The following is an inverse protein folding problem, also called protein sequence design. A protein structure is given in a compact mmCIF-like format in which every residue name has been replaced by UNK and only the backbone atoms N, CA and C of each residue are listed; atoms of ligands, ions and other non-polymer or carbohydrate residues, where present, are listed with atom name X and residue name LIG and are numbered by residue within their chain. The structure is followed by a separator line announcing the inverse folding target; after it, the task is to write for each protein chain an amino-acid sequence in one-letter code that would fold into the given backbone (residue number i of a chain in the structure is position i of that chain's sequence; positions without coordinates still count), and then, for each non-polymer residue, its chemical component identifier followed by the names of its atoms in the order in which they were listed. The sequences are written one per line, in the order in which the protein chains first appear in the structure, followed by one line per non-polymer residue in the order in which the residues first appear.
data_IF_959620260029
#
_entry.id   IF_959620260029
#
_cell.length_a   1.000
_cell.length_b   1.000
_cell.length_c   1.000
_cell.angle_alpha   90.00
_cell.angle_beta   90.00
_cell.angle_gamma   90.00
#
_symmetry.space_group_name_H-M   'P 1'
#
loop_
_entity.id
_entity.type
_entity.pdbx_description
1 polymer ?
#
# COMPACT_ATOMS: atom_id res chain seq x y z
N UNK A 1 -52.04 -50.94 -12.92
CA UNK A 1 -52.49 -51.59 -14.27
C UNK A 1 -51.67 -50.17 -15.12
N UNK A 2 -51.23 -50.85 -16.24
CA UNK A 2 -51.05 -50.14 -17.64
C UNK A 2 -49.73 -49.55 -17.87
N UNK A 3 -48.88 -49.54 -18.79
CA UNK A 3 -47.95 -48.61 -19.59
C UNK A 3 -48.66 -47.67 -19.75
N UNK A 4 -47.81 -46.70 -20.64
CA UNK A 4 -47.79 -45.93 -21.78
C UNK A 4 -46.86 -44.43 -21.76
N UNK A 5 -46.42 -44.78 -22.95
CA UNK A 5 -45.99 -43.01 -23.50
C UNK A 5 -45.21 -41.71 -23.38
N UNK A 6 -43.71 -42.28 -23.96
CA UNK A 6 -42.75 -41.52 -24.88
C UNK A 6 -43.47 -40.70 -25.46
N UNK A 7 -43.10 -39.43 -25.65
CA UNK A 7 -42.64 -38.39 -26.25
C UNK A 7 -43.58 -38.32 -27.56
N UNK A 8 -43.51 -36.71 -27.98
CA UNK A 8 -43.65 -35.85 -29.27
C UNK A 8 -42.81 -34.12 -29.23
N UNK A 9 -41.99 -34.67 -29.32
CA UNK A 9 -41.21 -32.94 -29.90
C UNK A 9 -42.54 -31.28 -30.49
N UNK A 10 -41.71 -30.68 -29.60
CA UNK A 10 -40.44 -29.26 -30.41
C UNK A 10 -41.27 -28.55 -31.35
N UNK A 11 -41.62 -27.31 -30.80
CA UNK A 11 -40.39 -26.30 -31.51
C UNK A 11 -41.06 -24.85 -30.25
N UNK A 12 -40.24 -24.04 -29.75
CA UNK A 12 -39.46 -22.46 -30.76
C UNK A 12 -38.67 -22.39 -29.48
N UNK A 13 -37.26 -21.74 -29.60
CA UNK A 13 -36.00 -21.48 -28.98
C UNK A 13 -36.30 -19.86 -29.73
N UNK A 14 -35.50 -18.87 -29.26
CA UNK A 14 -34.60 -18.64 -27.67
C UNK A 14 -34.88 -17.59 -27.19
N UNK A 15 -34.30 -16.90 -26.14
CA UNK A 15 -33.81 -16.19 -25.34
C UNK A 15 -33.09 -15.87 -24.08
N UNK A 16 -31.77 -16.19 -23.80
CA UNK A 16 -30.84 -15.80 -22.96
C UNK A 16 -31.03 -15.61 -21.26
N UNK A 17 -30.56 -15.95 -20.57
CA UNK A 17 -30.24 -15.14 -19.36
C UNK A 17 -29.35 -16.22 -18.49
N UNK A 18 -27.99 -15.57 -18.44
CA UNK A 18 -26.63 -16.12 -17.87
C UNK A 18 -27.19 -15.62 -16.21
N UNK A 19 -26.63 -17.25 -15.97
CA UNK A 19 -26.65 -17.26 -14.23
C UNK A 19 -24.89 -16.69 -14.15
N UNK A 20 -25.30 -15.87 -13.41
CA UNK A 20 -23.91 -15.31 -12.90
C UNK A 20 -23.74 -15.71 -11.56
N UNK A 21 -22.71 -16.73 -11.40
CA UNK A 21 -22.34 -17.44 -10.25
C UNK A 21 -21.68 -16.14 -9.16
N UNK A 22 -22.70 -15.65 -8.14
CA UNK A 22 -21.87 -14.66 -6.99
C UNK A 22 -20.95 -15.75 -6.76
N UNK A 23 -19.49 -15.61 -6.85
CA UNK A 23 -18.70 -15.93 -5.74
C UNK A 23 -18.51 -15.49 -4.57
N UNK A 24 -19.56 -15.49 -3.63
CA UNK A 24 -19.06 -14.96 -2.38
C UNK A 24 -17.84 -15.51 -1.53
N UNK A 25 -17.08 -14.79 -1.99
CA UNK A 25 -15.44 -14.98 -1.07
C UNK A 25 -16.04 -14.11 0.33
N UNK A 26 -15.60 -14.90 1.34
CA UNK A 26 -15.79 -14.30 2.43
C UNK A 26 -14.99 -12.57 2.26
N UNK A 27 -15.66 -11.28 2.59
CA UNK A 27 -14.96 -10.18 2.54
C UNK A 27 -14.32 -10.32 4.01
N UNK A 28 -12.70 -10.50 4.33
CA UNK A 28 -12.45 -10.55 6.22
C UNK A 28 -12.58 -8.78 6.27
N UNK A 29 -13.79 -8.68 6.77
CA UNK A 29 -13.82 -7.42 7.66
C UNK A 29 -12.30 -7.25 8.59
N UNK A 30 -11.30 -6.47 7.74
CA UNK A 30 -10.16 -5.92 8.76
C UNK A 30 -11.05 -4.93 9.70
N UNK A 31 -11.28 -5.31 11.06
CA UNK A 31 -11.39 -4.48 12.11
C UNK A 31 -10.41 -3.33 12.07
N UNK A 32 -10.44 -2.30 11.35
CA UNK A 32 -9.69 -1.27 11.71
C UNK A 32 -8.92 -1.31 12.67
N UNK A 33 -7.64 -1.17 12.80
CA UNK A 33 -7.09 -0.81 13.90
C UNK A 33 -7.01 0.79 14.80
N UNK A 34 -7.04 1.06 15.80
CA UNK A 34 -6.63 2.71 16.25
C UNK A 34 -6.00 3.20 15.48
N UNK A 35 -4.53 2.11 14.93
CA UNK A 35 -3.05 2.70 14.61
C UNK A 35 -3.20 2.99 12.73
N UNK A 36 -4.11 2.25 12.35
CA UNK A 36 -4.66 2.41 11.10
C UNK A 36 -5.64 3.98 10.68
N UNK A 37 -6.62 4.32 11.31
CA UNK A 37 -7.14 4.85 11.39
C UNK A 37 -6.42 6.63 12.43
N UNK A 38 -5.15 6.86 12.85
CA UNK A 38 -4.33 7.42 13.32
C UNK A 38 -3.48 7.57 12.34
N UNK A 39 -2.89 6.58 11.17
CA UNK A 39 -2.12 7.23 9.66
C UNK A 39 -2.61 7.40 8.77
N UNK A 40 -4.46 7.58 8.70
CA UNK A 40 -5.14 7.92 7.37
C UNK A 40 -5.27 9.25 8.02
N UNK A 41 -5.46 9.44 8.82
CA UNK A 41 -5.74 10.99 9.80
C UNK A 41 -4.68 11.79 9.14
N UNK A 42 -3.34 11.62 9.77
CA UNK A 42 -2.21 12.12 9.22
C UNK A 42 -1.99 11.87 7.80
N UNK A 43 -2.45 11.27 6.94
CA UNK A 43 -1.79 11.54 5.88
C UNK A 43 -2.94 12.58 5.32
N UNK A 44 -4.16 12.56 5.54
CA UNK A 44 -5.35 13.63 4.66
C UNK A 44 -4.62 14.85 5.23
N UNK A 45 -4.19 15.14 6.92
CA UNK A 45 -3.33 16.25 6.57
C UNK A 45 -2.02 16.64 6.21
N UNK A 46 -1.35 16.03 6.24
CA UNK A 46 0.03 15.93 4.98
C UNK A 46 -0.39 16.33 4.17
N UNK A 47 -1.30 15.57 3.26
CA UNK A 47 -2.13 15.69 1.94
C UNK A 47 -2.21 17.07 1.57
N UNK A 48 -3.31 17.78 2.70
CA UNK A 48 -3.65 19.25 2.68
C UNK A 48 -2.13 20.19 2.62
N UNK A 49 -1.41 19.91 3.79
CA UNK A 49 -0.35 21.14 3.97
C UNK A 49 0.74 20.64 2.74
N UNK A 50 0.81 19.47 2.18
CA UNK A 50 1.92 19.36 0.94
C UNK A 50 1.30 20.52 -0.66
N UNK A 51 0.45 20.52 -0.67
CA UNK A 51 -0.30 21.30 -1.58
C UNK A 51 0.13 20.36 -3.24
N UNK A 52 -0.42 20.85 -4.27
CA UNK A 52 -0.38 20.03 -5.56
C UNK A 52 0.57 19.89 -6.27
N UNK A 53 1.42 21.05 -6.25
CA UNK A 53 2.64 21.78 -6.61
C UNK A 53 4.13 21.23 -6.26
N UNK A 54 4.05 20.11 -4.89
CA UNK A 54 5.27 19.60 -4.33
C UNK A 54 5.29 18.39 -5.15
N UNK A 55 4.27 17.83 -5.24
CA UNK A 55 4.59 16.51 -6.28
C UNK A 55 5.36 15.83 -7.40
N UNK A 56 5.62 17.22 -7.64
CA UNK A 56 6.35 16.95 -8.80
C UNK A 56 7.86 17.27 -8.22
N UNK A 57 7.97 17.90 -7.30
CA UNK A 57 9.32 18.29 -6.88
C UNK A 57 10.10 17.13 -6.00
N UNK A 58 8.72 16.75 -5.22
CA UNK A 58 8.90 15.60 -4.27
C UNK A 58 9.84 14.35 -5.12
N UNK A 59 9.75 14.15 -6.45
CA UNK A 59 10.57 13.31 -7.10
C UNK A 59 11.83 13.53 -7.86
N UNK A 60 12.87 14.46 -7.24
CA UNK A 60 13.61 15.07 -7.73
C UNK A 60 14.34 15.60 -6.93
N UNK A 61 14.03 15.56 -5.43
CA UNK A 61 14.84 15.60 -4.95
C UNK A 61 16.22 14.64 -3.89
N UNK A 62 16.71 14.72 -3.43
CA UNK A 62 17.35 13.54 -2.41
C UNK A 62 16.86 13.20 -1.54
N UNK A 63 17.16 12.11 -0.97
CA UNK A 63 16.30 11.34 0.22
C UNK A 63 16.95 12.08 1.77
N UNK A 64 17.68 12.41 1.74
CA UNK A 64 18.02 13.74 2.95
C UNK A 64 17.26 14.81 2.78
N UNK A 65 17.12 15.16 1.91
CA UNK A 65 16.17 16.53 1.74
C UNK A 65 15.17 16.15 1.53
N UNK A 66 13.98 15.25 0.76
CA UNK A 66 12.66 14.83 1.14
C UNK A 66 12.82 14.43 2.66
N UNK A 67 13.60 14.02 3.13
CA UNK A 67 13.40 13.73 4.76
C UNK A 67 12.82 15.26 5.63
N UNK A 68 14.16 15.74 5.53
CA UNK A 68 14.80 16.74 6.71
C UNK A 68 14.25 18.13 6.38
N UNK A 69 13.92 18.52 4.96
CA UNK A 69 13.50 19.92 4.93
C UNK A 69 12.19 19.65 4.06
N UNK A 70 11.54 18.54 4.07
CA UNK A 70 10.14 18.59 3.46
C UNK A 70 9.60 17.72 4.77
N UNK A 71 9.66 16.06 4.84
CA UNK A 71 8.82 15.26 5.59
C UNK A 71 8.88 16.12 7.19
N UNK A 72 9.92 16.32 7.69
CA UNK A 72 10.26 16.81 8.91
C UNK A 72 9.90 17.86 9.21
N UNK A 73 9.25 18.58 8.31
CA UNK A 73 8.92 20.02 8.81
C UNK A 73 7.55 19.84 9.37
N UNK A 74 6.54 18.72 8.80
CA UNK A 74 5.38 18.72 8.86
C UNK A 74 4.81 17.90 10.00
N UNK A 75 4.69 18.46 11.14
CA UNK A 75 4.00 17.55 12.18
C UNK A 75 3.10 15.85 11.61
N UNK A 76 2.32 15.82 10.88
CA UNK A 76 1.71 14.93 10.70
C UNK A 76 3.01 13.90 9.97
N UNK A 77 4.03 14.29 9.11
CA UNK A 77 5.04 13.98 8.53
C UNK A 77 5.78 13.06 9.33
N UNK A 78 6.27 13.98 10.39
CA UNK A 78 7.16 13.48 11.08
C UNK A 78 6.58 12.07 12.18
N UNK A 79 5.52 12.31 12.39
CA UNK A 79 4.88 10.92 13.38
C UNK A 79 4.63 9.63 12.28
N UNK A 80 4.15 10.27 11.33
CA UNK A 80 4.14 9.24 10.20
C UNK A 80 5.28 8.65 9.77
N UNK A 81 6.46 8.89 9.76
CA UNK A 81 7.85 8.64 9.99
C UNK A 81 8.27 7.96 11.10
N UNK A 82 8.08 8.55 12.29
CA UNK A 82 8.37 7.73 13.29
C UNK A 82 7.15 6.45 13.33
N UNK A 83 5.99 6.61 13.62
CA UNK A 83 5.17 4.88 12.91
C UNK A 83 5.63 4.12 11.95
N UNK A 84 6.14 4.81 10.87
CA UNK A 84 6.54 3.93 9.84
C UNK A 84 8.32 3.01 10.16
N UNK A 85 8.88 3.91 10.74
CA UNK A 85 10.12 3.17 11.64
C UNK A 85 9.65 2.10 12.41
N UNK A 86 9.04 2.35 13.62
CA UNK A 86 8.63 0.63 14.15
C UNK A 86 7.37 -0.02 13.45
N UNK A 87 6.62 0.59 12.62
CA UNK A 87 6.13 -0.74 11.95
C UNK A 87 6.58 -1.68 11.03
N UNK A 88 7.52 -0.96 10.44
CA UNK A 88 8.59 -1.28 9.21
C UNK A 88 9.86 -1.59 9.97
N UNK A 89 10.44 -2.15 10.98
CA UNK A 89 11.38 -2.76 11.29
C UNK A 89 12.24 -3.13 10.56
N UNK A 90 13.56 -2.83 10.38
CA UNK A 90 14.65 -3.63 10.10
C UNK A 90 16.00 -3.65 10.52
N UNK A 91 16.48 -5.12 10.74
CA UNK A 91 17.31 -5.21 11.65
C UNK A 91 18.52 -4.55 11.03
N UNK A 92 19.93 -5.25 12.15
CA UNK A 92 21.41 -4.71 11.49
C UNK A 92 21.45 -5.76 10.17
N UNK A 93 21.06 -6.92 10.30
CA UNK A 93 20.76 -7.73 9.22
C UNK A 93 20.41 -7.43 7.80
N UNK A 94 19.81 -6.48 8.13
CA UNK A 94 18.82 -6.20 7.08
C UNK A 94 17.60 -7.07 6.52
N UNK A 95 17.22 -7.80 7.77
CA UNK A 95 16.22 -8.64 7.56
C UNK A 95 14.67 -8.01 8.36
N UNK A 96 13.96 -7.75 7.69
CA UNK A 96 12.00 -7.57 8.57
C UNK A 96 12.13 -8.19 9.27
N UNK A 97 11.99 -7.29 10.53
CA UNK A 97 11.32 -7.52 11.73
C UNK A 97 9.67 -6.99 12.33
N UNK A 98 9.21 -6.62 11.35
CA UNK A 98 7.66 -6.16 11.40
C UNK A 98 6.84 -7.47 11.82
N UNK A 99 6.07 -6.74 12.75
CA UNK A 99 5.11 -7.48 14.03
C UNK A 99 3.83 -7.47 12.67
N UNK A 100 3.24 -6.41 12.54
CA UNK A 100 2.16 -6.06 12.17
C UNK A 100 2.23 -5.84 10.70
N UNK A 101 1.84 -6.38 9.74
CA UNK A 101 1.82 -6.17 8.13
C UNK A 101 0.71 -4.82 7.75
N UNK A 102 -0.45 -5.21 8.19
CA UNK A 102 -1.53 -4.21 7.56
C UNK A 102 -0.87 -2.55 8.41
N UNK A 103 -0.29 -2.42 9.34
CA UNK A 103 0.24 -1.19 10.06
C UNK A 103 1.64 -0.70 8.93
N UNK A 104 2.49 -1.84 8.95
CA UNK A 104 3.53 -1.77 8.01
C UNK A 104 3.01 -0.96 6.52
N UNK A 105 2.35 -1.78 6.33
CA UNK A 105 2.15 -0.88 4.65
C UNK A 105 1.28 0.22 4.44
N UNK A 106 0.22 0.82 5.71
CA UNK A 106 -0.34 1.66 5.67
C UNK A 106 0.65 2.99 6.25
N UNK A 107 1.32 2.74 6.94
CA UNK A 107 2.14 3.28 7.72
C UNK A 107 3.10 3.88 6.35
N UNK A 108 3.54 2.99 5.04
CA UNK A 108 4.39 3.43 3.93
C UNK A 108 4.01 4.32 3.33
N UNK A 109 1.97 3.78 2.67
CA UNK A 109 1.43 4.26 1.80
C UNK A 109 1.43 5.85 2.43
N UNK A 110 1.63 6.13 3.58
CA UNK A 110 1.43 7.72 4.40
C UNK A 110 2.79 8.44 3.71
N UNK A 111 3.80 7.76 4.11
CA UNK A 111 5.36 8.15 3.82
C UNK A 111 4.94 8.21 2.10
N UNK A 112 5.43 7.10 1.31
CA UNK A 112 5.92 7.50 -0.16
C UNK A 112 4.73 8.92 -1.02
N UNK A 113 3.87 9.51 -0.04
CA UNK A 113 3.28 10.71 -0.63
C UNK A 113 4.10 11.91 -0.56
N UNK A 114 5.09 11.81 0.25
CA UNK A 114 6.21 13.08 0.72
C UNK A 114 7.07 12.77 0.27
N UNK A 115 7.37 12.52 -1.31
CA UNK A 115 8.88 11.94 -1.90
C UNK A 115 9.49 11.10 -1.35
N UNK A 116 9.78 10.81 -0.01
CA UNK A 116 10.68 9.34 0.44
C UNK A 116 10.02 8.13 -0.67
N UNK A 117 9.30 7.65 -1.13
CA UNK A 117 9.33 6.69 -1.38
C UNK A 117 10.20 6.63 -3.05
N UNK A 118 10.56 7.59 -3.65
CA UNK A 118 10.63 8.05 -5.19
C UNK A 118 12.46 8.71 -4.98
N UNK A 119 12.65 9.15 -4.32
CA UNK A 119 13.77 10.03 -3.97
C UNK A 119 15.27 9.38 -4.25
N UNK A 120 16.09 10.64 -4.69
CA UNK A 120 17.39 9.92 -4.93
C UNK A 120 18.50 10.31 -4.03
N UNK A 121 20.26 9.68 -4.43
CA UNK A 121 20.78 10.25 -3.42
C UNK A 121 22.47 10.16 -4.97
N UNK A 122 22.98 11.22 -5.16
CA UNK A 122 23.45 11.65 -6.05
C UNK A 122 25.28 11.61 -5.12
N UNK A 123 25.51 11.66 -3.97
CA UNK A 123 26.62 11.33 -3.28
C UNK A 123 26.95 10.37 -2.86
N UNK A 124 28.15 10.50 -2.08
CA UNK A 124 28.67 9.48 -0.91
C UNK A 124 27.95 9.53 0.26
N UNK A 125 27.12 10.12 0.59
CA UNK A 125 26.33 10.64 2.09
C UNK A 125 25.34 9.27 2.05
N UNK A 126 25.90 8.70 3.27
CA UNK A 126 25.56 7.85 3.82
C UNK A 126 23.86 8.08 4.72
N UNK A 127 23.77 9.06 4.91
CA UNK A 127 22.74 9.26 5.84
C UNK A 127 22.07 9.23 4.47
N UNK A 128 21.52 9.73 3.19
CA UNK A 128 20.65 9.96 2.21
C UNK A 128 20.75 8.17 1.61
N UNK A 129 22.01 7.06 1.53
CA UNK A 129 21.84 5.83 1.03
C UNK A 129 20.81 4.89 2.29
N UNK A 130 21.46 5.88 3.59
CA UNK A 130 20.36 4.93 5.06
C UNK A 130 19.34 5.33 5.06
N UNK A 131 18.61 6.14 4.52
CA UNK A 131 17.41 6.89 4.11
C UNK A 131 16.34 6.22 2.83
N UNK A 132 17.20 6.34 1.97
CA UNK A 132 16.95 5.60 0.73
C UNK A 132 16.87 3.86 0.99
N UNK A 133 17.52 3.21 2.09
CA UNK A 133 17.20 1.77 2.22
C UNK A 133 15.97 1.76 2.72
N UNK A 134 16.06 2.57 3.92
CA UNK A 134 14.87 2.57 4.89
C UNK A 134 13.19 2.37 4.14
N UNK A 135 13.25 3.80 2.81
CA UNK A 135 12.27 4.12 2.28
C UNK A 135 11.94 3.47 1.13
N UNK A 136 12.24 3.10 0.17
CA UNK A 136 12.89 2.43 -1.34
C UNK A 136 12.81 1.49 -1.57
N UNK A 137 13.91 0.88 -0.80
CA UNK A 137 13.98 -0.68 -0.52
C UNK A 137 13.54 -0.90 1.00
N UNK A 138 12.74 -0.47 1.52
CA UNK A 138 12.94 -1.47 2.74
C UNK A 138 11.99 -2.92 2.66
N UNK A 139 12.72 -3.98 3.47
CA UNK A 139 13.12 -5.40 3.21
C UNK A 139 11.11 -6.33 3.43
N UNK A 140 11.15 -4.93 4.53
CA UNK A 140 9.17 -5.66 4.71
C UNK A 140 8.31 -5.01 3.85
N UNK A 141 8.62 -4.19 3.02
CA UNK A 141 7.39 -3.87 2.02
C UNK A 141 8.12 -4.47 0.75
N UNK A 142 9.55 -4.68 0.32
CA UNK A 142 9.83 -5.56 -0.83
C UNK A 142 8.94 -7.20 -0.63
N UNK A 143 9.08 -7.42 0.74
CA UNK A 143 8.60 -8.60 0.82
C UNK A 143 7.14 -9.08 0.76
N UNK A 144 6.39 -7.74 1.23
CA UNK A 144 4.99 -7.66 0.88
C UNK A 144 4.75 -7.51 -0.31
N UNK A 145 5.78 -7.03 -1.53
CA UNK A 145 5.32 -7.29 -3.04
C UNK A 145 5.63 -8.59 -3.50
N UNK A 146 6.32 -8.90 -2.94
CA UNK A 146 6.51 -10.50 -3.82
C UNK A 146 5.91 -11.59 -3.29
N UNK A 147 4.94 -11.46 -2.18
CA UNK A 147 3.84 -12.40 -1.11
C UNK A 147 2.66 -11.77 -2.00
N UNK A 148 2.77 -10.57 -2.17
CA UNK A 148 1.12 -10.20 -3.02
C UNK A 148 1.42 -10.12 -3.95
N UNK A 149 1.89 -10.87 -4.96
CA UNK A 149 2.05 -11.42 -6.61
C UNK A 149 0.49 -10.85 -7.33
N UNK A 150 -0.73 -10.33 -6.74
CA UNK A 150 -1.98 -9.92 -6.73
C UNK A 150 -1.92 -8.55 -7.48
N UNK A 151 -1.38 -7.52 -6.72
CA UNK A 151 -1.05 -6.20 -7.20
C UNK A 151 0.13 -5.71 -7.27
N UNK A 152 0.22 -5.39 -8.96
CA UNK A 152 1.64 -4.53 -9.36
C UNK A 152 1.21 -2.93 -8.42
N UNK A 153 2.84 -2.63 -7.96
CA UNK A 153 2.76 -1.27 -7.91
C UNK A 153 3.36 -0.13 -8.98
N UNK A 154 2.56 0.59 -9.24
CA UNK A 154 2.87 1.43 -10.07
C UNK A 154 3.37 2.43 -10.04
#
# INVERSE_FOLDING_TARGET
MLDAGEERRALERPLYAAISHSSNAPQRRTTRTPLSDQIRQLKTQLSGDLGIGTREVLGRTTCDSALNDICLRHVSCRQLWRLFRSSCGVDEDNRCTMTDRETCWQSFEGLSWTGLGKCHCESSNSDCHWIRLHTNYNKCIREFSVLNAEFPIH
#
